data_IF_534640199112
#
_entry.id   IF_534640199112
#
_cell.length_a   1.000
_cell.length_b   1.000
_cell.length_c   1.000
_cell.angle_alpha   90.00
_cell.angle_beta   90.00
_cell.angle_gamma   90.00
#
_symmetry.space_group_name_H-M   'P 1'
#
loop_
_entity.id
_entity.type
_entity.pdbx_description
1 polymer ?
#
# COMPACT_ATOMS: atom_id res chain seq x y z
N UNK A 1 20.98 -26.46 -6.67
CA UNK A 1 21.91 -26.83 -5.56
C UNK A 1 22.93 -25.85 -5.45
N UNK A 2 22.87 -25.50 -4.15
CA UNK A 2 24.53 -24.62 -3.52
C UNK A 2 24.45 -24.33 -2.52
N UNK A 3 24.37 -25.51 -1.29
CA UNK A 3 24.76 -25.14 0.10
C UNK A 3 26.27 -25.29 0.37
N UNK A 4 26.73 -23.70 0.95
CA UNK A 4 27.44 -23.57 1.16
C UNK A 4 27.92 -23.28 2.57
N UNK A 5 27.12 -23.55 4.05
CA UNK A 5 27.11 -23.31 5.26
C UNK A 5 28.94 -22.97 5.45
N UNK A 6 29.33 -22.51 6.76
CA UNK A 6 30.41 -22.12 7.52
C UNK A 6 31.23 -20.66 6.50
N UNK A 7 31.64 -20.07 8.14
CA UNK A 7 32.24 -20.71 9.49
C UNK A 7 32.02 -19.65 10.03
N UNK A 8 32.14 -19.96 11.67
CA UNK A 8 32.65 -18.59 12.75
C UNK A 8 33.57 -18.25 12.53
N UNK A 9 33.95 -16.67 12.94
CA UNK A 9 35.19 -16.47 13.11
C UNK A 9 35.37 -16.18 14.77
N UNK A 10 36.59 -16.75 15.44
CA UNK A 10 36.71 -16.75 17.00
C UNK A 10 37.23 -15.13 17.21
N UNK A 11 36.24 -15.26 18.04
CA UNK A 11 36.86 -13.92 19.34
C UNK A 11 38.00 -14.91 20.28
N UNK A 12 39.33 -14.07 20.17
CA UNK A 12 40.41 -14.85 21.25
C UNK A 12 40.37 -13.66 21.85
N UNK A 13 40.33 -13.92 23.23
CA UNK A 13 40.55 -13.40 24.03
C UNK A 13 42.07 -13.11 25.16
N UNK A 14 42.07 -12.35 26.23
CA UNK A 14 43.12 -12.62 27.38
C UNK A 14 42.72 -11.21 28.28
N UNK A 15 41.64 -11.17 29.29
CA UNK A 15 42.24 -11.37 30.68
C UNK A 15 43.13 -10.00 31.04
N UNK A 16 42.03 -9.67 32.61
CA UNK A 16 42.76 -9.37 33.76
C UNK A 16 41.73 -9.16 34.67
N UNK A 17 41.37 -10.23 35.72
CA UNK A 17 41.77 -9.96 37.33
C UNK A 17 40.48 -9.26 37.68
N UNK A 18 39.46 -10.22 38.50
CA UNK A 18 38.89 -10.36 39.50
C UNK A 18 38.69 -8.84 40.90
N UNK A 19 37.32 -9.54 41.05
CA UNK A 19 37.06 -8.97 42.12
C UNK A 19 35.55 -9.58 42.40
N UNK A 20 35.51 -10.62 43.83
CA UNK A 20 34.76 -11.20 44.24
C UNK A 20 33.08 -10.47 44.42
N UNK A 21 31.95 -11.05 44.07
CA UNK A 21 30.89 -11.46 44.48
C UNK A 21 29.62 -12.41 43.52
N UNK A 22 29.11 -13.34 45.04
CA UNK A 22 27.78 -13.57 44.54
C UNK A 22 27.23 -14.56 43.31
N UNK A 23 26.97 -15.66 43.49
CA UNK A 23 26.35 -16.74 42.09
C UNK A 23 24.48 -16.53 42.93
N UNK A 24 23.95 -16.06 41.92
CA UNK A 24 22.67 -16.19 41.52
C UNK A 24 22.48 -16.86 40.11
N UNK A 25 21.64 -17.73 40.14
CA UNK A 25 21.50 -18.73 38.82
C UNK A 25 19.91 -18.00 39.01
N UNK A 26 19.75 -16.71 38.10
CA UNK A 26 18.27 -16.08 37.72
C UNK A 26 18.45 -16.33 36.34
N UNK A 27 17.12 -17.33 35.95
CA UNK A 27 16.99 -17.37 34.52
C UNK A 27 16.02 -16.33 33.94
N UNK A 28 17.11 -16.30 32.85
CA UNK A 28 17.17 -15.15 31.73
C UNK A 28 15.45 -15.70 31.54
N UNK A 29 14.17 -14.81 31.55
CA UNK A 29 13.18 -15.40 31.32
C UNK A 29 13.72 -14.30 29.29
N UNK A 30 13.14 -14.99 28.15
CA UNK A 30 13.23 -14.19 27.11
C UNK A 30 12.18 -13.40 27.21
N UNK A 31 12.09 -11.91 27.40
CA UNK A 31 11.85 -10.78 27.17
C UNK A 31 10.69 -11.27 25.56
N UNK A 32 10.13 -11.56 25.13
CA UNK A 32 9.65 -11.54 23.67
C UNK A 32 8.86 -9.96 23.75
N UNK A 33 9.67 -9.58 23.03
CA UNK A 33 9.58 -8.17 22.79
C UNK A 33 8.29 -7.81 22.09
N UNK A 34 7.24 -7.81 23.04
CA UNK A 34 5.93 -7.61 22.37
C UNK A 34 5.36 -6.52 21.52
N UNK A 35 5.64 -6.72 20.08
CA UNK A 35 6.17 -5.64 19.13
C UNK A 35 4.59 -4.67 19.44
N UNK A 36 4.60 -3.57 19.44
CA UNK A 36 3.24 -2.59 19.77
C UNK A 36 2.60 -2.64 19.13
N UNK A 37 1.30 -3.07 19.60
CA UNK A 37 0.40 -3.08 18.51
C UNK A 37 -0.28 -2.00 18.19
N UNK A 38 0.01 -2.36 16.26
CA UNK A 38 -0.04 -1.25 15.47
C UNK A 38 -1.12 0.15 16.30
N UNK A 39 -0.59 0.98 16.12
CA UNK A 39 -1.74 2.33 15.91
C UNK A 39 -1.81 2.52 14.82
N UNK A 40 -3.15 2.50 14.28
CA UNK A 40 -3.60 2.52 13.07
C UNK A 40 -3.38 3.83 12.70
N UNK A 41 -1.92 4.91 12.41
CA UNK A 41 -1.55 5.79 12.07
C UNK A 41 -0.43 5.42 10.86
N UNK A 42 0.05 5.94 9.51
CA UNK A 42 0.54 5.79 8.63
C UNK A 42 1.57 6.80 9.06
N UNK A 43 2.55 7.29 10.38
CA UNK A 43 3.64 7.97 10.82
C UNK A 43 4.79 7.69 10.94
N UNK A 44 5.47 7.42 9.58
CA UNK A 44 6.90 6.77 9.32
C UNK A 44 7.54 7.68 9.19
N UNK A 45 7.34 8.43 8.40
CA UNK A 45 8.38 10.23 8.38
C UNK A 45 7.50 11.24 8.58
N UNK A 46 8.05 12.09 8.36
CA UNK A 46 7.18 13.90 8.74
C UNK A 46 6.46 13.42 7.42
N UNK A 47 5.23 14.16 6.96
CA UNK A 47 4.67 14.16 6.13
C UNK A 47 4.73 15.25 5.18
N UNK A 48 5.76 15.94 5.39
CA UNK A 48 6.55 17.15 4.40
C UNK A 48 7.79 16.51 3.72
N UNK A 49 8.54 15.65 4.27
CA UNK A 49 9.68 15.35 3.64
C UNK A 49 9.51 14.05 2.27
N UNK A 50 8.22 13.54 2.03
CA UNK A 50 7.84 12.86 0.92
C UNK A 50 9.21 12.64 -0.34
N UNK A 51 9.86 12.51 0.14
CA UNK A 51 11.71 11.66 -0.72
C UNK A 51 11.05 10.94 -2.21
N UNK A 52 11.45 10.87 -3.37
CA UNK A 52 10.94 10.15 -4.15
C UNK A 52 11.42 8.60 -4.01
N UNK A 53 11.01 7.65 -3.76
CA UNK A 53 10.95 6.17 -3.63
C UNK A 53 10.90 5.68 -4.67
N UNK A 54 11.91 4.04 -4.79
CA UNK A 54 11.82 3.10 -5.73
C UNK A 54 12.39 1.94 -5.54
N UNK A 55 11.95 1.07 -6.53
CA UNK A 55 12.89 -0.54 -6.30
C UNK A 55 13.96 -0.81 -5.92
N UNK A 56 14.30 -1.31 -4.48
CA UNK A 56 15.19 -1.65 -3.88
C UNK A 56 15.60 -0.47 -3.37
N UNK A 57 14.94 0.23 -2.49
CA UNK A 57 14.91 1.19 -1.96
C UNK A 57 14.67 0.75 -0.35
N UNK A 58 15.33 0.79 0.50
CA UNK A 58 15.02 0.64 2.00
C UNK A 58 15.28 1.90 2.86
N UNK A 59 13.78 1.83 3.46
CA UNK A 59 13.52 3.39 4.43
C UNK A 59 12.44 3.48 5.17
N UNK A 60 12.31 4.48 5.76
CA UNK A 60 11.01 4.56 6.25
C UNK A 60 9.74 5.35 5.88
N UNK A 61 10.38 5.71 4.30
CA UNK A 61 9.44 6.44 3.33
C UNK A 61 8.99 5.17 2.92
N UNK A 62 9.49 4.39 2.60
CA UNK A 62 8.83 3.36 1.79
C UNK A 62 7.83 2.52 3.07
N UNK A 63 8.35 2.66 3.97
CA UNK A 63 7.28 1.79 5.14
C UNK A 63 6.01 2.68 4.77
N UNK A 64 6.01 4.09 4.87
CA UNK A 64 5.37 4.76 5.01
C UNK A 64 4.45 4.36 3.62
N UNK A 65 4.80 4.21 2.91
CA UNK A 65 4.23 3.94 1.44
C UNK A 65 3.21 2.58 1.50
N UNK A 66 3.87 1.59 2.21
CA UNK A 66 3.40 0.50 2.01
C UNK A 66 2.20 0.59 2.94
N UNK A 67 2.18 1.42 4.37
CA UNK A 67 0.53 1.63 4.86
C UNK A 67 -0.32 1.99 4.32
N UNK A 68 0.52 3.52 3.77
CA UNK A 68 -1.13 4.07 2.63
C UNK A 68 -1.18 3.43 1.67
N UNK A 69 -0.94 2.73 0.82
CA UNK A 69 -1.43 1.31 0.11
C UNK A 69 -2.30 0.86 1.12
N UNK A 70 -1.93 0.14 2.00
CA UNK A 70 -2.79 -1.11 2.52
C UNK A 70 -4.30 0.21 3.37
N UNK A 71 -3.80 1.18 3.81
CA UNK A 71 -5.20 1.59 4.55
C UNK A 71 -5.77 2.88 3.89
N UNK A 72 -5.21 3.43 2.67
CA UNK A 72 -6.08 4.22 1.54
C UNK A 72 -6.75 4.40 0.21
N UNK A 73 -5.70 2.81 0.03
CA UNK A 73 -6.37 2.24 -1.48
C UNK A 73 -7.17 0.91 -1.07
N UNK A 74 -7.73 0.83 -2.18
CA UNK A 74 -8.42 0.01 -2.87
C UNK A 74 -7.39 -1.49 -3.03
N UNK A 75 -6.18 -1.50 -2.72
CA UNK A 75 -5.16 -2.82 -3.42
C UNK A 75 -5.77 -3.84 -2.46
N UNK A 76 -6.16 -4.72 -3.00
CA UNK A 76 -6.18 -6.32 -2.31
C UNK A 76 -5.83 -6.38 -1.37
N UNK A 77 -4.32 -6.68 -1.53
CA UNK A 77 -3.14 -7.23 -1.14
C UNK A 77 -2.50 -6.60 -0.11
N UNK A 78 -2.89 -7.19 1.55
CA UNK A 78 -2.00 -6.88 2.03
C UNK A 78 -0.02 -6.62 2.12
N UNK A 79 0.32 -5.24 2.49
CA UNK A 79 1.41 -5.17 2.42
C UNK A 79 2.33 -5.30 3.48
N UNK A 80 3.46 -6.29 3.50
CA UNK A 80 3.86 -6.22 4.37
C UNK A 80 4.82 -4.79 4.95
N UNK A 81 4.50 -4.39 5.70
CA UNK A 81 5.29 -2.63 6.56
C UNK A 81 6.57 -2.78 7.05
N UNK A 82 7.82 -3.37 6.19
CA UNK A 82 8.98 -3.45 6.32
C UNK A 82 10.18 -2.76 6.04
N UNK A 83 9.48 -1.80 4.73
CA UNK A 83 10.57 -0.72 4.51
C UNK A 83 11.02 -0.85 3.10
N UNK A 84 10.98 -2.31 2.96
CA UNK A 84 11.97 -2.85 1.98
C UNK A 84 10.95 -2.65 0.43
N UNK A 85 11.53 -1.90 -0.43
CA UNK A 85 10.60 -1.60 -2.00
C UNK A 85 11.02 -2.79 -2.58
N UNK A 86 10.25 -4.48 -2.23
CA UNK A 86 10.31 -5.24 -3.00
C UNK A 86 9.20 -5.12 -3.94
N UNK A 87 9.10 -6.15 -4.87
CA UNK A 87 8.34 -6.84 -5.58
C UNK A 87 7.04 -6.60 -5.43
N UNK A 88 5.96 -6.97 -3.96
CA UNK A 88 5.05 -6.55 -3.68
C UNK A 88 4.70 -5.27 -3.17
N UNK A 89 5.63 -4.54 -2.92
CA UNK A 89 5.39 -2.65 -3.00
C UNK A 89 5.17 -2.22 -4.24
N UNK A 90 6.27 -2.69 -5.05
CA UNK A 90 5.73 -2.32 -6.74
C UNK A 90 4.57 -2.44 -7.27
N UNK A 91 4.04 -4.03 -7.69
CA UNK A 91 2.92 -3.98 -7.88
C UNK A 91 1.38 -3.24 -7.09
N UNK A 92 1.37 -3.09 -5.39
CA UNK A 92 1.06 -2.01 -5.08
C UNK A 92 1.26 -0.49 -5.54
N UNK A 93 2.59 -0.17 -5.61
CA UNK A 93 2.09 1.25 -6.35
C UNK A 93 1.97 1.91 -7.49
N UNK A 94 2.09 0.72 -8.37
CA UNK A 94 1.75 0.51 -9.78
C UNK A 94 0.11 0.70 -9.92
N UNK A 95 -0.50 -0.33 -9.13
CA UNK A 95 -2.03 -0.16 -9.04
C UNK A 95 -2.61 0.94 -8.70
N UNK A 96 -2.03 1.60 -7.26
CA UNK A 96 -2.24 2.67 -7.22
C UNK A 96 -2.24 4.03 -8.12
N UNK A 97 -1.21 4.09 -8.76
CA UNK A 97 -0.40 5.08 -9.76
C UNK A 97 -2.00 4.87 -11.49
N UNK A 98 -2.31 3.48 -11.34
CA UNK A 98 -2.83 3.18 -12.52
C UNK A 98 -4.69 3.48 -12.05
N UNK A 99 -5.02 3.00 -10.72
CA UNK A 99 -6.03 3.79 -10.67
C UNK A 99 -6.47 5.09 -10.49
N UNK A 100 -5.34 5.85 -9.89
CA UNK A 100 -5.47 7.39 -9.56
C UNK A 100 -5.40 8.25 -10.78
N UNK A 101 -4.29 7.89 -12.11
CA UNK A 101 -4.40 8.25 -13.37
C UNK A 101 -2.82 8.81 -12.78
N UNK A 102 -1.87 8.77 -11.99
CA UNK A 102 -0.94 9.70 -12.02
C UNK A 102 0.08 9.81 -13.10
N UNK A 103 0.46 11.02 -12.71
CA UNK A 103 1.38 11.63 -14.18
C UNK A 103 2.71 10.84 -14.16
N UNK A 104 3.37 10.24 -15.17
CA UNK A 104 3.77 9.15 -15.38
C UNK A 104 3.37 8.24 -15.72
N UNK A 105 2.13 7.68 -15.46
CA UNK A 105 1.64 6.45 -15.03
C UNK A 105 1.98 5.77 -14.15
N UNK A 106 1.99 4.13 -14.37
CA UNK A 106 2.41 2.99 -13.67
C UNK A 106 3.61 2.40 -13.63
N UNK A 107 4.62 3.40 -13.61
CA UNK A 107 5.92 3.53 -13.38
C UNK A 107 6.72 2.93 -12.83
N UNK A 108 6.33 2.91 -11.08
CA UNK A 108 6.65 2.39 -10.44
C UNK A 108 7.67 3.13 -9.23
N UNK A 109 7.33 4.20 -9.50
CA UNK A 109 7.98 5.10 -8.82
C UNK A 109 7.10 6.12 -7.77
N UNK A 110 7.60 6.56 -6.94
CA UNK A 110 6.67 7.50 -5.77
C UNK A 110 7.33 8.76 -5.70
N UNK A 111 7.10 9.32 -7.03
CA UNK A 111 7.44 10.84 -6.91
C UNK A 111 5.67 11.63 -6.73
N UNK A 112 6.26 13.25 -6.74
CA UNK A 112 5.38 13.49 -5.98
C UNK A 112 3.68 13.87 -6.54
N UNK A 113 3.58 13.38 -7.77
CA UNK A 113 1.94 12.93 -8.14
C UNK A 113 1.63 11.64 -7.52
N UNK A 114 2.50 10.62 -7.39
CA UNK A 114 2.20 9.27 -6.28
C UNK A 114 2.32 9.78 -4.80
N UNK A 115 2.84 10.16 -4.50
CA UNK A 115 2.89 10.88 -2.92
C UNK A 115 1.06 11.66 -2.64
N UNK A 116 0.87 12.19 -3.61
CA UNK A 116 -0.07 13.22 -3.65
C UNK A 116 -1.47 12.15 -3.38
N UNK A 117 -1.65 11.35 -4.44
CA UNK A 117 -2.82 9.84 -4.29
C UNK A 117 -2.43 8.97 -3.56
N UNK A 118 -1.48 8.58 -2.53
CA UNK A 118 -1.07 7.64 -0.96
C UNK A 118 -2.21 8.30 0.02
N UNK A 119 -1.95 9.42 0.16
CA UNK A 119 -2.85 10.53 0.95
C UNK A 119 -4.28 10.40 0.72
N UNK A 120 -4.31 11.26 -0.85
CA UNK A 120 -5.67 11.59 -1.02
C UNK A 120 -6.13 10.57 -2.70
N UNK A 121 -6.36 9.67 -2.51
CA UNK A 121 -6.82 8.96 -3.76
C UNK A 121 -8.22 8.89 -3.78
N UNK A 122 -8.45 8.64 -4.94
CA UNK A 122 -9.65 9.25 -5.78
C UNK A 122 -10.96 8.32 -5.49
N UNK A 123 -11.77 8.53 -4.81
CA UNK A 123 -12.82 7.51 -4.52
C UNK A 123 -13.27 6.18 -4.93
N UNK A 124 -13.16 6.22 -5.92
CA UNK A 124 -13.58 4.71 -6.71
C UNK A 124 -12.37 4.16 -6.71
N UNK A 125 -10.56 4.45 -6.13
CA UNK A 125 -9.64 3.96 -5.99
C UNK A 125 -9.42 3.67 -4.12
N UNK A 126 -10.51 4.15 -3.67
CA UNK A 126 -10.29 3.65 -1.94
C UNK A 126 -10.89 2.54 -1.56
N UNK A 127 -10.52 1.95 -0.30
CA UNK A 127 -11.16 0.83 0.02
C UNK A 127 -12.66 0.72 0.39
N UNK A 128 -13.37 1.93 0.44
CA UNK A 128 -14.93 2.07 0.36
C UNK A 128 -15.84 1.91 -0.91
N UNK A 129 -14.61 1.89 -1.91
CA UNK A 129 -15.15 1.87 -3.51
C UNK A 129 -16.70 0.37 -3.74
N UNK A 130 -16.14 -0.21 -3.15
CA UNK A 130 -16.69 -2.07 -3.30
C UNK A 130 -18.16 -1.99 -2.51
N UNK A 131 -19.12 -0.62 -2.21
CA UNK A 131 -20.24 -0.99 -1.74
C UNK A 131 -21.31 0.34 -3.09
N UNK A 132 -20.46 1.23 -3.67
CA UNK A 132 -21.36 1.85 -4.14
C UNK A 132 -21.11 1.57 -5.90
N UNK A 133 -20.79 1.26 -6.78
CA UNK A 133 -20.50 0.54 -7.94
C UNK A 133 -21.39 -0.54 -8.45
N UNK A 134 -22.75 -0.45 -8.08
CA UNK A 134 -23.88 -0.64 -8.77
C UNK A 134 -25.03 -0.06 -8.96
N UNK A 135 -24.73 1.65 -9.03
CA UNK A 135 -25.83 2.24 -9.35
C UNK A 135 -25.36 3.70 -9.60
N UNK A 136 -24.78 3.48 -10.71
CA UNK A 136 -24.20 4.40 -11.88
C UNK A 136 -23.35 4.17 -12.74
N UNK A 137 -23.54 3.56 -14.01
CA UNK A 137 -24.14 4.63 -15.09
C UNK A 137 -24.92 3.32 -16.22
N UNK A 138 -26.32 3.32 -16.41
CA UNK A 138 -26.95 2.53 -17.63
C UNK A 138 -27.86 3.88 -18.04
N UNK A 139 -27.54 4.81 -18.67
CA UNK A 139 -27.76 6.45 -18.76
C UNK A 139 -27.03 6.84 -19.65
N UNK A 140 -26.51 6.96 -20.94
CA UNK A 140 -27.55 7.22 -22.23
C UNK A 140 -26.03 7.23 -23.32
N UNK A 141 -26.57 6.31 -24.44
CA UNK A 141 -26.22 6.52 -25.51
C UNK A 141 -27.41 5.82 -26.05
N UNK A 142 -28.60 6.23 -26.96
CA UNK A 142 -28.20 6.41 -28.87
C UNK A 142 -29.00 7.54 -29.07
N UNK A 143 -28.44 8.75 -29.56
CA UNK A 143 -29.41 9.12 -30.79
C UNK A 143 -30.34 9.71 -31.23
N UNK A 144 -30.86 11.16 -30.67
CA UNK A 144 -31.64 11.89 -31.12
C UNK A 144 -32.85 11.60 -32.56
N UNK A 145 -33.54 12.17 -32.73
CA UNK A 145 -34.28 12.78 -33.89
C UNK A 145 -35.40 11.70 -34.67
N UNK A 146 -36.74 11.84 -34.42
CA UNK A 146 -37.49 12.81 -35.56
C UNK A 146 -38.68 12.89 -34.43
N UNK A 147 -39.38 14.18 -34.40
CA UNK A 147 -40.76 15.05 -33.59
C UNK A 147 -41.35 14.95 -35.26
N UNK A 148 -42.59 15.14 -34.58
CA UNK A 148 -44.18 15.47 -35.35
C UNK A 148 -45.11 14.02 -35.78
N UNK A 149 -45.88 14.19 -35.20
CA UNK A 149 -47.58 14.54 -34.42
C UNK A 149 -48.06 14.85 -36.21
N UNK A 150 -49.63 13.93 -35.88
CA UNK A 150 -50.52 14.04 -35.46
C UNK A 150 -51.47 13.35 -35.76
N UNK A 151 -52.74 13.08 -34.92
CA UNK A 151 -53.96 12.56 -35.75
C UNK A 151 -54.49 11.16 -36.06
N UNK A 152 -55.20 10.47 -34.89
CA UNK A 152 -56.84 10.21 -34.31
C UNK A 152 -57.12 10.15 -35.62
N UNK A 153 -58.12 9.04 -35.91
CA UNK A 153 -59.44 8.86 -36.50
C UNK A 153 -59.77 7.77 -37.42
N UNK A 154 -60.15 6.40 -36.82
CA UNK A 154 -61.34 6.04 -36.49
C UNK A 154 -61.85 5.51 -38.20
N UNK A 155 -62.86 4.27 -38.02
CA UNK A 155 -63.63 3.89 -38.93
C UNK A 155 -63.69 2.89 -40.04
N UNK A 156 -64.65 1.88 -40.24
CA UNK A 156 -65.05 1.41 -41.15
C UNK A 156 -64.54 0.12 -41.86
N UNK A 157 -64.33 -1.19 -41.85
CA UNK A 157 -65.68 -1.71 -42.75
C UNK A 157 -65.21 -1.82 -44.27
N UNK A 158 -64.62 -2.60 -45.06
CA UNK A 158 -64.64 -3.56 -46.10
C UNK A 158 -64.30 -4.56 -46.62
#
# INVERSE_FOLDING_TARGET
>A
MGIHRSARARVSGAAALAVLAAATLLTGTPTASAAPAAETNCNHIDDAARPTVRPGDVSAAVRQVQCLVNHYSGYSRWLEEDGDYGPRTLEGVQWVQNCNATTGGPDGIVGPSTWSRLYTPKPECTLTAGTAETAETAETAETTETTETTETTQRSRG
#
